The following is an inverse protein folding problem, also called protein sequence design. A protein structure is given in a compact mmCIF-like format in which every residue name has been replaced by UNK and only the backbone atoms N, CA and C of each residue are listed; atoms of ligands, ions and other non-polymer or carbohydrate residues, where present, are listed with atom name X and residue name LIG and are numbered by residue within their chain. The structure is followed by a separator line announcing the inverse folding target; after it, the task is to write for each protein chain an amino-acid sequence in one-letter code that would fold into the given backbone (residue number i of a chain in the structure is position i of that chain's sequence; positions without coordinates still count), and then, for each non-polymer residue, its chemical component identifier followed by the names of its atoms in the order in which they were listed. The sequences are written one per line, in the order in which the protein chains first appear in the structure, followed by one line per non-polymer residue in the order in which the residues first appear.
data_IF_043059405003
#
_entry.id   IF_043059405003
#
_cell.length_a   1.000
_cell.length_b   1.000
_cell.length_c   1.000
_cell.angle_alpha   90.00
_cell.angle_beta   90.00
_cell.angle_gamma   90.00
#
_symmetry.space_group_name_H-M   'P 1'
#
loop_
_entity.id
_entity.type
_entity.pdbx_description
1 polymer ?
#
# COMPACT_ATOMS: atom_id res chain seq x y z
N UNK A 1 5.30 -15.36 -20.86
CA UNK A 1 4.56 -13.90 -21.17
C UNK A 1 3.56 -14.63 -20.13
N UNK A 2 2.35 -15.90 -19.66
CA UNK A 2 1.80 -16.04 -18.65
C UNK A 2 2.43 -15.50 -17.21
N UNK A 3 3.45 -15.44 -16.58
CA UNK A 3 3.44 -15.67 -15.42
C UNK A 3 3.95 -13.53 -15.14
N UNK A 4 3.86 -13.31 -16.59
CA UNK A 4 4.19 -11.54 -16.20
C UNK A 4 3.04 -11.03 -15.73
N UNK A 5 1.98 -11.56 -17.04
CA UNK A 5 0.40 -10.96 -16.76
C UNK A 5 0.18 -10.57 -15.45
N UNK A 6 0.03 -12.30 -14.92
CA UNK A 6 -0.58 -12.74 -13.20
C UNK A 6 0.05 -11.61 -12.35
N UNK A 7 1.38 -11.46 -12.24
CA UNK A 7 2.34 -10.64 -11.64
C UNK A 7 1.89 -9.03 -11.30
N UNK A 8 1.66 -8.87 -12.48
CA UNK A 8 0.77 -7.39 -12.90
C UNK A 8 -0.63 -7.05 -12.64
N UNK A 9 -1.34 -8.18 -12.81
CA UNK A 9 -2.65 -8.11 -12.66
C UNK A 9 -2.76 -8.15 -10.52
N UNK A 10 -1.97 -9.29 -10.27
CA UNK A 10 -1.76 -9.28 -8.45
C UNK A 10 -1.66 -8.03 -7.64
N UNK A 11 -0.68 -7.10 -8.58
CA UNK A 11 0.04 -6.02 -7.83
C UNK A 11 -0.95 -4.68 -8.30
N UNK A 12 -1.91 -5.05 -9.30
CA UNK A 12 -2.67 -4.08 -9.44
C UNK A 12 -3.90 -3.96 -8.53
N UNK A 13 -4.47 -5.43 -7.91
CA UNK A 13 -5.41 -6.04 -6.99
C UNK A 13 -5.04 -5.34 -5.66
N UNK A 14 -3.39 -5.68 -5.16
CA UNK A 14 -3.07 -5.34 -3.86
C UNK A 14 -2.76 -3.66 -3.77
N UNK A 15 -2.47 -2.95 -5.13
CA UNK A 15 -2.27 -1.60 -5.02
C UNK A 15 -3.98 -1.22 -4.87
N UNK A 16 -5.10 -1.32 -5.58
CA UNK A 16 -6.24 -0.93 -5.41
C UNK A 16 -7.08 -1.24 -4.36
N UNK A 17 -6.96 -2.37 -3.72
CA UNK A 17 -6.95 -2.75 -2.05
C UNK A 17 -6.45 -1.71 -1.23
N UNK A 18 -5.34 -1.66 -1.32
CA UNK A 18 -4.72 -0.55 -0.32
C UNK A 18 -5.44 0.98 -0.63
N UNK A 19 -5.91 1.01 -2.27
CA UNK A 19 -6.13 2.84 -2.16
C UNK A 19 -7.42 2.73 -1.38
N UNK A 20 -8.35 1.48 -1.81
CA UNK A 20 -9.59 1.76 -1.61
C UNK A 20 -9.60 1.80 0.43
N UNK A 21 -9.31 0.39 1.41
CA UNK A 21 -8.72 0.96 2.64
C UNK A 21 -8.47 2.50 2.96
N UNK A 22 -7.72 2.75 2.32
CA UNK A 22 -6.52 4.08 2.39
C UNK A 22 -7.39 4.82 2.91
N UNK A 23 -8.94 5.22 1.83
CA UNK A 23 -10.12 6.07 1.62
C UNK A 23 -10.87 5.81 2.60
N UNK A 24 -11.14 4.54 2.93
CA UNK A 24 -12.21 3.75 4.19
C UNK A 24 -11.85 4.54 5.61
N UNK A 25 -10.48 4.24 5.80
CA UNK A 25 -9.92 4.48 6.86
C UNK A 25 -10.06 6.12 7.21
N UNK A 26 -9.43 6.59 6.52
CA UNK A 26 -9.45 8.20 6.38
C UNK A 26 -10.92 8.18 6.86
N UNK A 27 -12.00 8.55 6.17
CA UNK A 27 -13.54 8.27 6.16
C UNK A 27 -13.86 8.59 7.44
N UNK A 28 -13.38 6.88 8.17
CA UNK A 28 -13.84 6.93 9.77
C UNK A 28 -13.01 7.84 10.74
N UNK A 29 -11.97 7.90 10.32
CA UNK A 29 -11.17 8.66 11.23
C UNK A 29 -11.73 10.37 11.73
N UNK A 30 -12.16 10.77 9.93
CA UNK A 30 -12.94 11.97 10.13
C UNK A 30 -14.12 11.57 10.88
N UNK A 31 -15.03 10.72 10.83
CA UNK A 31 -16.16 10.84 11.47
C UNK A 31 -15.83 10.49 12.86
N UNK A 32 -14.61 9.69 13.92
CA UNK A 32 -15.18 9.55 15.19
C UNK A 32 -13.68 10.60 15.65
N UNK A 33 -13.29 12.10 14.81
CA UNK A 33 -12.98 13.00 15.43
C UNK A 33 -14.17 13.84 15.08
N UNK A 34 -15.52 14.09 14.67
CA UNK A 34 -16.61 14.56 14.72
C UNK A 34 -17.08 15.25 13.00
N UNK A 35 -15.80 15.08 12.46
CA UNK A 35 -15.59 15.79 11.17
C UNK A 35 -15.80 14.95 9.89
N UNK A 36 -17.94 14.53 10.32
CA UNK A 36 -18.56 14.12 9.13
C UNK A 36 -19.47 14.87 8.45
N UNK A 37 -19.50 16.10 8.41
CA UNK A 37 -19.76 16.97 8.10
C UNK A 37 -19.21 18.28 7.36
N UNK A 38 -19.86 18.76 6.27
CA UNK A 38 -18.42 20.25 5.73
C UNK A 38 -18.23 21.39 6.48
N UNK A 39 -19.44 21.87 7.75
CA UNK A 39 -19.85 22.26 8.47
C UNK A 39 -18.79 21.77 9.94
N UNK A 40 -18.45 20.61 10.35
CA UNK A 40 -17.45 20.06 11.31
C UNK A 40 -16.04 20.08 10.89
N UNK A 41 -15.79 19.97 9.79
CA UNK A 41 -14.47 19.70 9.18
C UNK A 41 -13.22 21.00 9.36
N UNK A 42 -12.10 20.63 10.02
CA UNK A 42 -10.87 21.09 10.91
C UNK A 42 -9.75 20.93 10.32
N UNK A 43 -8.75 21.25 9.92
CA UNK A 43 -7.50 21.76 9.38
C UNK A 43 -7.02 19.97 10.18
N UNK A 44 -6.85 20.49 11.53
CA UNK A 44 -6.69 19.36 12.80
C UNK A 44 -7.07 18.10 12.51
N UNK A 45 -8.21 17.63 12.00
CA UNK A 45 -8.78 16.26 11.75
C UNK A 45 -8.47 15.62 10.60
N UNK A 46 -8.44 16.66 9.39
CA UNK A 46 -7.82 16.28 8.26
C UNK A 46 -6.22 15.63 8.13
N UNK A 47 -5.62 16.44 9.04
CA UNK A 47 -3.88 16.05 9.03
C UNK A 47 -3.62 14.47 9.50
N UNK A 48 -4.50 14.62 10.98
CA UNK A 48 -4.58 13.15 11.54
C UNK A 48 -5.25 12.22 10.57
N UNK A 49 -6.59 12.45 9.60
CA UNK A 49 -7.30 11.67 8.91
C UNK A 49 -6.21 10.85 7.96
N UNK A 50 -5.48 12.18 6.93
CA UNK A 50 -4.36 11.56 6.11
C UNK A 50 -2.77 11.00 6.40
N UNK A 51 -2.77 11.20 8.13
CA UNK A 51 -1.90 10.28 8.34
C UNK A 51 -2.11 8.82 8.17
N UNK A 52 -2.93 8.36 8.46
CA UNK A 52 -3.45 7.01 8.14
C UNK A 52 -2.88 5.95 6.54
N UNK A 53 -2.51 6.90 5.75
CA UNK A 53 -2.28 6.63 4.66
C UNK A 53 -0.41 6.19 5.07
N UNK A 54 0.08 6.52 6.02
CA UNK A 54 1.73 6.13 6.26
C UNK A 54 1.50 4.62 6.98
N UNK A 55 0.61 4.42 7.97
CA UNK A 55 1.10 3.32 7.82
C UNK A 55 0.75 1.97 6.98
N UNK A 56 -0.21 2.35 6.02
CA UNK A 56 -0.09 1.42 4.85
C UNK A 56 0.99 1.63 3.56
N UNK A 57 1.60 2.86 3.83
CA UNK A 57 2.67 2.90 2.75
C UNK A 57 4.10 2.22 3.25
N UNK A 58 4.12 2.40 4.67
CA UNK A 58 5.00 1.54 5.71
C UNK A 58 5.01 0.11 5.67
N UNK A 59 3.71 -0.32 5.47
CA UNK A 59 3.31 -1.72 5.73
C UNK A 59 3.92 -2.25 3.74
N UNK A 60 3.74 -1.29 3.05
CA UNK A 60 3.99 -1.91 1.58
C UNK A 60 5.39 -2.15 1.49
N UNK A 61 6.35 -0.91 1.76
CA UNK A 61 7.43 -0.68 1.64
C UNK A 61 8.30 -1.84 2.81
N UNK A 62 7.74 -2.02 3.58
CA UNK A 62 8.73 -3.04 4.33
C UNK A 62 8.19 -4.40 4.29
N UNK A 63 7.17 -4.78 3.29
CA UNK A 63 7.17 -5.80 2.65
C UNK A 63 8.02 -6.28 1.34
N UNK A 64 7.93 -5.04 0.57
CA UNK A 64 8.81 -4.93 -0.14
C UNK A 64 10.30 -4.78 -0.02
N UNK A 65 11.16 -4.07 1.47
CA UNK A 65 12.03 -4.22 0.90
C UNK A 65 12.62 -5.50 1.77
N UNK A 66 11.65 -6.61 2.60
CA UNK A 66 11.92 -8.02 3.02
C UNK A 66 12.07 -8.88 1.59
N UNK A 67 11.22 -8.50 0.64
CA UNK A 67 11.61 -9.92 -0.32
C UNK A 67 12.44 -9.36 -1.29
N UNK A 68 12.82 -7.69 -1.91
CA UNK A 68 13.82 -7.47 -2.41
C UNK A 68 15.18 -8.40 -2.97
N UNK A 69 15.63 -8.33 -1.38
CA UNK A 69 16.94 -9.14 -1.58
C UNK A 69 16.63 -10.71 -1.91
N UNK A 70 15.75 -11.11 -1.41
CA UNK A 70 15.54 -12.80 -1.81
C UNK A 70 15.02 -13.14 -3.38
N UNK A 71 14.20 -12.17 -4.08
CA UNK A 71 14.11 -11.78 -5.34
C UNK A 71 15.57 -11.72 -6.25
N UNK A 72 16.27 -11.07 -5.57
CA UNK A 72 17.67 -10.55 -6.68
C UNK A 72 18.39 -11.91 -6.30
N UNK A 73 18.31 -12.26 -5.03
CA UNK A 73 19.55 -13.67 -5.14
C UNK A 73 18.88 -14.85 -5.51
N UNK A 74 17.79 -15.00 -6.02
CA UNK A 74 17.10 -16.07 -6.89
C UNK A 74 17.43 -16.06 -8.21
N UNK A 75 16.96 -14.71 -8.82
CA UNK A 75 17.23 -13.95 -9.85
C UNK A 75 18.77 -14.55 -10.13
N UNK A 76 19.72 -14.08 -9.74
CA UNK A 76 21.35 -14.68 -9.53
C UNK A 76 21.26 -16.02 -9.76
N UNK A 77 21.13 -16.39 -8.88
CA UNK A 77 21.25 -18.37 -9.08
C UNK A 77 20.77 -18.36 -10.21
N UNK A 78 19.86 -18.13 -11.26
CA UNK A 78 19.35 -18.55 -12.35
C UNK A 78 20.39 -17.96 -13.61
N UNK A 79 20.92 -17.08 -13.15
CA UNK A 79 21.97 -16.64 -14.13
C UNK A 79 23.32 -17.57 -14.07
N UNK A 80 23.89 -18.13 -13.17
CA UNK A 80 24.63 -19.22 -12.58
C UNK A 80 24.05 -20.66 -13.07
N UNK A 81 23.66 -20.76 -13.01
CA UNK A 81 22.79 -22.03 -13.62
C UNK A 81 22.63 -22.47 -15.00
N UNK A 82 22.79 -21.41 -15.60
CA UNK A 82 22.41 -21.39 -16.99
C UNK A 82 23.89 -20.79 -17.92
N UNK A 83 24.78 -20.65 -17.66
CA UNK A 83 26.12 -21.23 -17.65
C UNK A 83 26.79 -22.34 -17.66
#
# INVERSE_FOLDING_TARGET
MRQLGVATGLTNMGGFTAALTTVLLVGVLLDAQGAGTPETYSSAAFRWAMAVQVPVWLLGLTMMLIERPKARREHLKRLHRAR
#
